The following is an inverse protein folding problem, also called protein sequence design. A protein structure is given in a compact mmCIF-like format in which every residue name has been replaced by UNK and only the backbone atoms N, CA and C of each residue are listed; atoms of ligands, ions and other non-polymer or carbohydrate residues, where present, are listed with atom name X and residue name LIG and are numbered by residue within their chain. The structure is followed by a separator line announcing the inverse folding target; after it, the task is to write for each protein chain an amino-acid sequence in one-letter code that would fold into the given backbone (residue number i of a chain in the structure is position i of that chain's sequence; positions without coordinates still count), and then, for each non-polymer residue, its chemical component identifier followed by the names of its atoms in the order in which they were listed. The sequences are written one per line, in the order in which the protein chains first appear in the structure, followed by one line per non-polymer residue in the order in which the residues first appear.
data_IF_037675158547
#
_entry.id   IF_037675158547
#
_cell.length_a   1.000
_cell.length_b   1.000
_cell.length_c   1.000
_cell.angle_alpha   90.00
_cell.angle_beta   90.00
_cell.angle_gamma   90.00
#
_symmetry.space_group_name_H-M   'P 1'
#
loop_
_entity.id
_entity.type
_entity.pdbx_description
1 polymer ?
#
# COMPACT_ATOMS: atom_id res chain seq x y z
N UNK A 1 10.58 -14.39 15.70
CA UNK A 1 11.62 -13.46 16.15
C UNK A 1 11.06 -12.27 14.84
N UNK A 2 10.22 -12.60 13.73
CA UNK A 2 9.87 -11.68 12.87
C UNK A 2 8.58 -10.76 13.15
N UNK A 3 7.70 -11.35 13.95
CA UNK A 3 6.88 -10.32 14.67
C UNK A 3 6.97 -9.43 15.66
N UNK A 4 8.34 -9.96 16.31
CA UNK A 4 8.51 -9.04 17.29
C UNK A 4 9.34 -7.83 17.03
N UNK A 5 10.10 -7.98 15.61
CA UNK A 5 10.61 -7.18 14.68
C UNK A 5 9.29 -5.68 14.45
N UNK A 6 8.51 -6.58 13.72
CA UNK A 6 7.00 -5.37 13.27
C UNK A 6 6.74 -4.67 14.28
N UNK A 7 6.66 -5.04 15.77
CA UNK A 7 6.18 -4.28 16.84
C UNK A 7 6.53 -2.95 17.11
N UNK A 8 7.77 -2.80 16.31
CA UNK A 8 8.61 -1.44 17.25
C UNK A 8 8.81 -0.85 15.71
N UNK A 9 8.48 -0.72 14.72
CA UNK A 9 8.77 -0.32 13.60
C UNK A 9 7.17 0.49 13.40
N UNK A 10 7.43 2.10 12.83
CA UNK A 10 6.10 3.29 13.09
C UNK A 10 6.47 3.57 11.59
N UNK A 11 5.06 3.75 10.99
CA UNK A 11 5.08 4.14 9.92
C UNK A 11 5.80 5.80 9.52
N UNK A 12 6.07 5.90 7.96
CA UNK A 12 6.68 7.49 7.75
C UNK A 12 4.70 7.98 7.92
N UNK A 13 4.59 9.27 8.63
CA UNK A 13 3.30 9.90 8.74
C UNK A 13 3.37 11.16 7.50
N UNK A 14 2.17 11.26 6.90
CA UNK A 14 1.60 12.18 6.14
C UNK A 14 1.38 13.35 6.82
N UNK A 15 1.55 14.75 5.97
CA UNK A 15 1.21 15.61 6.64
C UNK A 15 -0.36 16.30 6.30
N UNK A 16 -1.06 17.02 7.17
CA UNK A 16 -2.25 17.57 7.06
C UNK A 16 -2.66 17.72 5.66
N UNK A 17 -1.43 18.96 4.84
CA UNK A 17 -1.84 19.94 3.98
C UNK A 17 -1.40 19.18 2.75
N UNK A 18 -1.41 17.71 2.53
CA UNK A 18 -0.62 17.02 1.47
C UNK A 18 -1.33 15.48 0.87
N UNK A 19 -1.82 15.50 -0.14
CA UNK A 19 -2.76 14.19 -0.65
C UNK A 19 -1.64 13.18 -1.27
N UNK A 20 -0.40 13.02 -0.35
CA UNK A 20 0.62 12.15 -1.14
C UNK A 20 0.53 10.70 -0.15
N UNK A 21 -0.67 10.70 0.35
CA UNK A 21 -0.85 9.16 0.79
C UNK A 21 -0.36 8.10 0.01
N UNK A 22 -0.60 7.89 -1.04
CA UNK A 22 0.27 7.08 -1.94
C UNK A 22 1.66 6.88 -2.03
N UNK A 23 2.13 7.76 -1.90
CA UNK A 23 3.42 7.60 -1.88
C UNK A 23 4.04 7.41 -0.84
N UNK A 24 3.66 7.94 0.62
CA UNK A 24 3.75 7.26 1.93
C UNK A 24 3.37 5.65 2.24
N UNK A 25 2.60 5.12 1.66
CA UNK A 25 2.30 3.92 1.87
C UNK A 25 2.78 2.93 0.52
N UNK A 26 3.82 3.81 -0.58
CA UNK A 26 4.89 2.89 -0.89
C UNK A 26 5.87 3.00 -0.45
N UNK A 27 6.47 3.62 0.12
CA UNK A 27 7.71 3.96 1.52
C UNK A 27 7.55 2.69 2.50
N UNK A 28 6.23 3.03 2.79
CA UNK A 28 5.74 2.29 3.91
C UNK A 28 5.70 0.90 3.90
N UNK A 29 5.29 0.16 2.77
CA UNK A 29 5.38 -0.80 2.26
C UNK A 29 6.78 -1.39 2.60
N UNK A 30 7.96 -0.42 1.58
CA UNK A 30 9.17 -0.72 1.20
C UNK A 30 9.80 -1.12 3.02
N UNK A 31 9.63 -0.11 3.78
CA UNK A 31 10.01 -0.15 5.30
C UNK A 31 9.11 -1.05 6.49
N UNK A 32 7.87 -2.03 6.06
CA UNK A 32 7.52 -3.34 6.44
C UNK A 32 8.75 -4.02 6.67
N UNK A 33 9.19 -4.28 5.50
CA UNK A 33 9.69 -5.35 4.60
C UNK A 33 11.34 -5.04 5.34
N UNK A 34 11.68 -3.77 5.18
CA UNK A 34 13.20 -4.10 5.41
C UNK A 34 13.84 -2.83 6.51
N UNK A 35 12.85 -2.36 7.19
CA UNK A 35 13.17 -1.51 8.68
C UNK A 35 14.04 -0.23 8.36
N UNK A 36 15.05 -0.30 9.10
CA UNK A 36 15.87 0.33 9.12
C UNK A 36 17.00 0.67 7.89
N UNK A 37 16.99 -0.26 7.27
CA UNK A 37 18.06 -0.68 5.95
C UNK A 37 17.14 0.20 5.19
N UNK A 38 16.04 0.60 5.30
CA UNK A 38 15.64 1.88 4.30
C UNK A 38 15.42 3.09 4.85
N UNK A 39 16.26 4.07 4.10
CA UNK A 39 16.56 5.64 4.59
C UNK A 39 15.33 6.12 3.99
N UNK A 40 14.28 6.52 4.75
CA UNK A 40 12.90 7.21 4.30
C UNK A 40 13.10 8.14 3.84
N UNK A 41 13.91 9.61 3.89
CA UNK A 41 13.94 10.73 3.54
C UNK A 41 14.53 10.58 1.75
N UNK A 42 15.98 9.72 1.81
CA UNK A 42 16.31 9.59 0.17
C UNK A 42 15.39 9.24 -0.82
N UNK A 43 14.21 7.52 0.00
CA UNK A 43 13.37 7.03 -0.75
C UNK A 43 12.40 8.52 -0.97
N UNK A 44 11.99 8.72 -0.46
CA UNK A 44 10.83 10.07 -0.64
C UNK A 44 10.90 10.91 -1.55
N UNK A 45 12.58 11.79 -1.47
CA UNK A 45 13.26 12.64 -2.50
C UNK A 45 13.16 11.58 -3.93
N UNK A 46 13.84 10.53 -4.11
CA UNK A 46 13.76 10.24 -5.63
C UNK A 46 12.31 9.63 -5.87
N UNK A 47 11.54 8.89 -5.23
CA UNK A 47 10.44 9.46 -5.85
C UNK A 47 9.38 10.39 -6.30
N UNK A 48 9.51 11.00 -5.49
CA UNK A 48 9.03 12.64 -5.79
C UNK A 48 9.25 12.93 -6.99
N UNK A 49 11.10 12.85 -7.24
CA UNK A 49 11.93 13.30 -8.17
C UNK A 49 11.46 12.51 -9.46
N UNK A 50 11.28 11.34 -9.48
CA UNK A 50 10.52 10.32 -10.51
C UNK A 50 9.41 10.88 -11.01
N UNK A 51 8.28 10.96 -9.88
CA UNK A 51 7.02 11.14 -9.91
C UNK A 51 6.99 13.09 -11.01
N UNK A 52 8.28 13.82 -11.25
CA UNK A 52 7.91 14.63 -11.07
C UNK A 52 8.41 14.79 -12.72
N UNK A 53 9.08 13.67 -13.42
CA UNK A 53 9.66 13.61 -14.84
C UNK A 53 8.33 12.76 -15.51
N UNK A 54 7.26 12.81 -15.16
CA UNK A 54 5.73 12.38 -15.48
C UNK A 54 4.73 13.20 -15.29
N UNK A 55 4.51 14.30 -14.48
CA UNK A 55 3.66 14.97 -14.25
C UNK A 55 3.79 16.14 -13.32
N UNK A 56 2.95 17.30 -13.09
CA UNK A 56 3.35 17.78 -12.04
C UNK A 56 2.94 17.38 -11.03
N UNK A 57 4.04 17.60 -9.80
CA UNK A 57 3.92 17.57 -8.43
C UNK A 57 3.26 18.23 -7.78
N UNK A 58 2.33 19.55 -8.32
CA UNK A 58 1.60 20.44 -7.57
C UNK A 58 -0.33 19.30 -7.90
N UNK A 59 0.15 18.56 -8.89
CA UNK A 59 -1.23 18.03 -9.05
C UNK A 59 -1.01 16.81 -8.08
N UNK A 60 -0.08 15.95 -7.72
CA UNK A 60 0.04 15.41 -7.02
C UNK A 60 -0.60 15.67 -5.67
N UNK A 61 0.22 16.80 -4.95
CA UNK A 61 0.41 17.30 -3.60
C UNK A 61 -1.52 17.63 -3.25
N UNK A 62 -2.41 18.08 -4.52
CA UNK A 62 -3.61 18.56 -4.46
C UNK A 62 -4.71 17.39 -4.34
N UNK A 63 -4.58 16.70 -5.23
CA UNK A 63 -5.61 15.90 -5.61
C UNK A 63 -5.56 14.02 -6.16
N UNK A 64 -4.10 13.99 -4.97
CA UNK A 64 -3.48 12.74 -4.62
C UNK A 64 -2.86 11.93 -6.06
N UNK A 65 -3.26 10.37 -6.09
CA UNK A 65 -2.52 9.75 -6.48
C UNK A 65 -3.48 8.82 -6.86
N UNK A 66 -3.93 7.88 -8.08
CA UNK A 66 -4.27 7.04 -8.45
C UNK A 66 -3.37 5.90 -9.28
N UNK A 67 -3.97 4.61 -9.41
CA UNK A 67 -3.12 3.13 -9.62
C UNK A 67 -2.41 3.39 -10.73
N UNK A 68 -2.54 4.07 -11.90
CA UNK A 68 -0.99 4.32 -12.41
C UNK A 68 0.22 5.06 -12.02
N UNK A 69 -0.52 6.03 -10.93
CA UNK A 69 0.91 6.52 -10.45
C UNK A 69 1.71 5.60 -9.49
N UNK A 70 0.82 4.76 -8.94
CA UNK A 70 1.65 3.50 -7.49
C UNK A 70 2.09 2.14 -8.67
N UNK A 71 1.25 2.16 -10.21
CA UNK A 71 2.31 1.32 -10.52
C UNK A 71 3.75 1.96 -11.08
N UNK A 72 3.93 2.76 -11.32
CA UNK A 72 4.82 3.89 -11.55
C UNK A 72 5.61 3.75 -10.40
N UNK A 73 5.73 3.72 -9.23
CA UNK A 73 5.89 4.17 -8.00
C UNK A 73 6.59 2.56 -7.92
N UNK A 74 5.83 1.61 -7.57
CA UNK A 74 6.61 0.50 -7.77
C UNK A 74 7.02 -0.14 -8.91
N UNK A 75 7.26 0.11 -10.04
CA UNK A 75 7.82 -0.01 -11.08
C UNK A 75 9.51 0.30 -10.57
N UNK A 76 9.06 1.70 -10.87
CA UNK A 76 10.72 2.20 -10.37
C UNK A 76 11.54 1.55 -9.36
N UNK A 77 10.69 1.03 -7.63
CA UNK A 77 11.66 0.12 -6.84
C UNK A 77 12.33 -1.02 -7.32
N UNK A 78 11.32 -1.63 -8.21
CA UNK A 78 11.89 -2.82 -9.12
C UNK A 78 12.97 -2.48 -10.43
N UNK A 79 13.32 -1.64 -10.58
CA UNK A 79 13.96 -1.10 -11.79
C UNK A 79 15.30 -0.27 -11.59
N UNK A 80 15.29 0.37 -10.37
CA UNK A 80 15.96 1.40 -10.03
C UNK A 80 17.39 0.62 -9.25
N UNK A 81 17.60 1.75 -8.19
CA UNK A 81 18.86 1.45 -6.96
C UNK A 81 18.01 0.84 -6.20
N UNK A 82 17.22 0.94 -6.33
CA UNK A 82 15.78 0.75 -5.19
C UNK A 82 16.14 -1.27 -5.13
N UNK A 83 15.71 -1.49 -5.82
CA UNK A 83 15.96 -3.24 -6.81
C UNK A 83 16.69 -4.42 -5.47
N UNK A 84 17.74 -3.12 -5.16
CA UNK A 84 18.82 -4.20 -3.81
C UNK A 84 17.59 -4.42 -2.93
N UNK A 85 16.33 -3.98 -2.66
CA UNK A 85 15.02 -4.47 -1.72
C UNK A 85 14.22 -5.02 -2.31
N UNK A 86 14.30 -6.23 -2.91
CA UNK A 86 13.59 -7.01 -3.61
C UNK A 86 12.26 -7.09 -3.42
N UNK A 87 10.91 -6.34 -4.36
CA UNK A 87 9.77 -6.70 -4.06
C UNK A 87 8.51 -7.43 -5.14
N UNK A 88 7.78 -8.21 -5.39
CA UNK A 88 7.07 -9.28 -5.66
C UNK A 88 5.64 -8.43 -5.77
N UNK A 89 5.50 -7.84 -6.98
CA UNK A 89 3.22 -7.30 -7.03
C UNK A 89 3.36 -7.96 -7.93
N UNK A 90 2.30 -7.62 -7.28
CA UNK A 90 0.76 -9.08 -8.22
C UNK A 90 -0.76 -8.03 -7.36
N UNK A 91 -1.79 -7.88 -8.80
CA UNK A 91 -2.86 -7.10 -8.87
C UNK A 91 -3.88 -8.42 -9.32
N UNK A 92 -4.74 -9.27 -8.06
CA UNK A 92 -5.14 -10.38 -8.32
C UNK A 92 -6.49 -10.19 -8.87
N UNK A 93 -7.21 -8.99 -9.01
CA UNK A 93 -8.63 -8.71 -8.85
C UNK A 93 -8.65 -7.45 -10.26
N UNK A 94 -7.78 -7.65 -11.28
CA UNK A 94 -8.02 -6.64 -12.46
C UNK A 94 -8.60 -7.19 -13.55
N UNK A 95 -8.40 -8.52 -13.34
CA UNK A 95 -9.11 -9.62 -14.45
C UNK A 95 -9.99 -10.10 -13.87
N UNK A 96 -10.31 -10.62 -12.84
CA UNK A 96 -12.04 -10.91 -11.96
C UNK A 96 -12.90 -10.34 -12.63
N UNK A 97 -14.39 -10.29 -12.68
CA UNK A 97 -15.25 -9.39 -13.56
C UNK A 97 -16.59 -9.57 -12.14
N UNK A 98 -16.49 -10.93 -11.38
CA UNK A 98 -17.35 -11.52 -10.67
C UNK A 98 -17.00 -11.86 -9.21
N UNK A 99 -16.35 -10.87 -8.68
CA UNK A 99 -15.73 -11.33 -7.21
C UNK A 99 -16.17 -10.63 -6.08
N UNK A 100 -16.67 -11.02 -4.99
CA UNK A 100 -17.49 -10.25 -3.87
C UNK A 100 -16.91 -10.14 -3.17
N UNK A 101 -17.43 -8.78 -2.23
CA UNK A 101 -16.48 -8.24 -1.35
C UNK A 101 -15.63 -9.18 -0.44
N UNK A 102 -16.99 -10.00 -0.27
CA UNK A 102 -16.61 -11.19 0.93
C UNK A 102 -15.47 -11.76 0.50
N UNK A 103 -15.60 -12.28 -0.59
CA UNK A 103 -14.30 -12.92 -1.58
C UNK A 103 -12.87 -12.57 -1.72
N UNK A 104 -12.79 -11.01 -2.68
CA UNK A 104 -11.60 -10.13 -2.28
C UNK A 104 -11.26 -10.50 -0.56
N UNK A 105 -11.84 -9.72 0.47
CA UNK A 105 -11.25 -9.92 2.13
C UNK A 105 -10.89 -11.28 2.27
N UNK A 106 -11.19 -12.18 1.66
CA UNK A 106 -10.80 -13.78 1.90
C UNK A 106 -10.04 -13.83 1.69
N UNK A 107 -9.76 -13.78 0.12
CA UNK A 107 -8.39 -14.06 -0.48
C UNK A 107 -7.35 -12.91 -0.23
N UNK A 108 -7.49 -11.66 0.45
CA UNK A 108 -6.46 -11.23 1.20
C UNK A 108 -6.37 -11.21 2.47
N UNK A 109 -6.82 -11.85 3.30
CA UNK A 109 -6.18 -12.70 4.38
C UNK A 109 -5.90 -13.78 4.14
N UNK A 110 -6.46 -14.80 2.71
CA UNK A 110 -4.90 -15.63 2.77
C UNK A 110 -3.74 -15.69 2.52
N UNK A 111 -3.70 -14.02 1.10
CA UNK A 111 -2.47 -13.84 0.96
C UNK A 111 -1.67 -13.51 2.59
N UNK A 112 -1.72 -12.72 3.53
CA UNK A 112 -1.26 -12.17 4.50
C UNK A 112 -0.71 -13.39 5.35
N UNK A 113 -1.88 -14.13 5.12
CA UNK A 113 -1.48 -15.70 6.14
C UNK A 113 -0.02 -16.44 5.61
N UNK A 114 -0.11 -16.77 4.04
CA UNK A 114 0.68 -17.32 3.56
C UNK A 114 1.82 -17.00 2.84
N UNK A 115 1.97 -15.95 3.00
CA UNK A 115 2.95 -14.89 1.88
C UNK A 115 4.17 -14.15 2.91
N UNK A 116 3.38 -13.91 4.04
CA UNK A 116 4.53 -12.97 5.14
C UNK A 116 4.66 -11.09 3.95
N UNK A 117 3.30 -11.18 3.57
CA UNK A 117 3.36 -9.52 2.44
C UNK A 117 2.73 -8.98 3.08
N UNK A 118 2.56 -8.33 2.40
CA UNK A 118 1.47 -6.78 2.61
C UNK A 118 0.39 -6.54 1.72
N UNK A 119 -0.62 -5.73 1.71
CA UNK A 119 -1.38 -5.63 0.54
C UNK A 119 -1.48 -4.15 0.77
N UNK A 120 -1.18 -3.37 -0.36
CA UNK A 120 -1.08 -2.18 -0.84
C UNK A 120 -2.51 -1.63 -1.36
N UNK A 121 -3.61 -0.64 0.01
CA UNK A 121 -5.19 -0.90 -0.74
C UNK A 121 -4.85 0.96 -0.76
N UNK A 122 -5.80 1.40 -2.18
CA UNK A 122 -6.90 2.28 -2.35
C UNK A 122 -8.11 2.15 -1.84
N UNK A 123 -8.69 3.27 -1.38
CA UNK A 123 -10.27 3.56 -1.37
C UNK A 123 -10.42 4.83 -2.25
N UNK A 124 -12.06 5.53 -1.62
CA UNK A 124 -12.35 6.53 -2.31
C UNK A 124 -11.84 7.96 -1.33
N UNK A 125 -11.09 7.71 -0.35
CA UNK A 125 -10.01 9.01 0.37
C UNK A 125 -9.09 8.73 0.64
N UNK A 126 -7.85 7.18 0.89
CA UNK A 126 -7.01 6.87 1.03
C UNK A 126 -6.12 6.17 0.42
N UNK A 127 -4.80 5.95 0.49
CA UNK A 127 -4.00 4.70 0.51
C UNK A 127 -3.53 4.24 1.16
N UNK A 128 -3.39 2.99 1.98
CA UNK A 128 -2.84 2.54 3.03
C UNK A 128 -2.12 1.41 2.93
N UNK A 129 -1.56 0.45 3.45
CA UNK A 129 -0.68 -0.73 3.94
C UNK A 129 -1.63 -1.76 4.88
N UNK A 130 -1.90 -2.65 4.81
CA UNK A 130 -3.02 -3.60 5.17
C UNK A 130 -1.52 -4.67 5.44
N UNK A 131 -1.80 -4.99 6.86
CA UNK A 131 -0.44 -6.09 7.26
C UNK A 131 -1.10 -7.33 7.80
N UNK A 132 -2.20 -7.05 8.13
CA UNK A 132 -3.30 -8.30 8.81
C UNK A 132 -4.50 -8.17 8.54
N UNK A 133 -5.47 -9.35 8.22
CA UNK A 133 -6.46 -9.26 8.18
C UNK A 133 -7.33 -10.37 9.11
N UNK A 134 -7.86 -10.25 10.18
CA UNK A 134 -8.80 -11.36 11.08
C UNK A 134 -10.39 -11.38 10.73
N UNK A 135 -11.18 -11.80 11.09
CA UNK A 135 -12.49 -12.18 11.11
C UNK A 135 -13.19 -10.77 11.33
N UNK A 136 -12.73 -10.40 11.81
CA UNK A 136 -13.23 -8.87 11.88
C UNK A 136 -12.73 -7.57 11.63
N UNK A 137 -11.84 -7.66 11.80
CA UNK A 137 -10.51 -6.30 11.60
C UNK A 137 -9.66 -6.57 10.02
N UNK A 138 -9.21 -5.22 9.84
CA UNK A 138 -8.08 -4.79 8.91
C UNK A 138 -7.41 -4.32 9.91
N UNK A 139 -5.75 -4.67 9.88
CA UNK A 139 -5.05 -3.58 10.34
C UNK A 139 -4.23 -3.19 9.73
N UNK A 140 -3.44 -1.89 9.90
CA UNK A 140 -3.15 -1.09 8.95
C UNK A 140 -1.72 -0.64 9.61
N UNK A 141 -0.73 -0.79 8.32
CA UNK A 141 0.70 -0.10 9.07
C UNK A 141 0.56 1.43 7.95
N UNK A 142 -0.37 3.00 8.91
CA UNK A 142 -0.81 3.55 7.92
C UNK A 142 -0.10 4.88 7.55
N UNK A 143 0.18 6.03 7.34
CA UNK A 143 0.58 6.73 7.11
C UNK A 143 -0.38 8.19 7.40
N UNK A 144 -1.73 8.00 7.58
CA UNK A 144 -2.34 9.35 8.42
C UNK A 144 -2.67 8.21 9.59
N UNK A 145 -4.16 8.22 10.51
CA UNK A 145 -4.63 7.50 11.79
C UNK A 145 -5.17 6.38 11.87
N UNK A 146 -5.30 5.78 10.53
CA UNK A 146 -5.80 4.46 10.41
C UNK A 146 -4.76 2.98 11.35
N UNK A 147 -5.72 2.47 12.09
CA UNK A 147 -5.20 1.53 13.04
C UNK A 147 -5.71 0.41 12.53
N UNK A 148 -6.61 0.26 12.85
CA UNK A 148 -7.53 -0.80 12.26
C UNK A 148 -9.04 -0.67 11.55
N UNK A 149 -9.34 -1.02 11.10
CA UNK A 149 -11.18 -1.21 10.25
C UNK A 149 -11.80 -1.75 10.02
N UNK A 150 -13.19 -2.11 10.78
CA UNK A 150 -13.64 -3.58 10.69
C UNK A 150 -14.26 -4.14 9.27
N UNK A 151 -14.39 -5.16 8.95
CA UNK A 151 -14.59 -5.79 7.57
C UNK A 151 -15.78 -5.53 7.12
N UNK A 152 -16.75 -5.34 8.08
CA UNK A 152 -18.20 -4.80 7.29
C UNK A 152 -18.29 -3.53 6.46
N UNK A 153 -17.10 -2.74 7.22
CA UNK A 153 -17.37 -1.17 6.84
C UNK A 153 -16.90 -1.42 5.25
N UNK A 154 -16.37 -2.04 4.76
CA UNK A 154 -15.86 -2.63 3.15
C UNK A 154 -16.90 -2.90 1.90
N UNK A 155 -16.84 -2.25 1.19
CA UNK A 155 -18.07 -2.57 -0.22
C UNK A 155 -17.35 -2.20 -1.27
N UNK A 156 -17.59 -2.96 -2.37
CA UNK A 156 -17.49 -2.94 -3.59
C UNK A 156 -18.19 -1.98 -4.15
N UNK A 157 -19.23 -1.52 -3.88
CA UNK A 157 -20.22 -0.57 -4.18
C UNK A 157 -20.44 0.40 -3.30
N UNK A 158 -20.39 1.75 -4.21
CA UNK A 158 -20.24 3.05 -3.02
C UNK A 158 -21.69 2.59 -2.05
N UNK A 159 -21.43 3.19 -0.57
CA UNK A 159 -22.37 2.96 0.10
C UNK A 159 -22.26 4.05 1.65
N UNK A 160 -22.84 4.97 1.54
CA UNK A 160 -22.69 5.67 2.28
C UNK A 160 -22.05 5.19 3.91
N UNK A 161 -21.33 5.90 4.50
CA UNK A 161 -20.63 5.05 6.04
C UNK A 161 -19.85 3.92 5.49
N UNK A 162 -19.45 3.66 4.28
CA UNK A 162 -18.34 2.28 3.81
C UNK A 162 -17.02 2.76 3.28
N UNK A 163 -16.40 2.58 3.48
CA UNK A 163 -15.17 2.36 2.61
C UNK A 163 -15.72 1.43 1.08
N UNK A 164 -14.81 2.03 -0.38
CA UNK A 164 -15.02 1.72 -1.37
C UNK A 164 -13.88 1.00 -1.79
N UNK A 165 -13.84 -0.23 -1.58
CA UNK A 165 -12.71 -0.90 -2.65
C UNK A 165 -12.88 -0.91 -3.96
N UNK A 166 -12.02 -0.40 -4.79
CA UNK A 166 -11.48 -0.59 -5.30
C UNK A 166 -10.99 -2.04 -6.50
N UNK A 167 -11.25 -2.13 -7.45
CA UNK A 167 -10.33 -3.94 -7.83
C UNK A 167 -9.23 -3.43 -8.34
N UNK A 168 -8.80 -2.53 -8.99
CA UNK A 168 -7.21 -2.00 -9.61
C UNK A 168 -6.78 -1.31 -8.24
N UNK A 169 -7.21 -1.13 -7.39
CA UNK A 169 -5.89 -0.26 -6.43
C UNK A 169 -5.79 -1.01 -5.36
N UNK A 170 -5.99 -2.76 -5.34
CA UNK A 170 -5.44 -3.99 -4.40
C UNK A 170 -4.06 -4.22 -5.07
N UNK A 171 -3.07 -4.22 -4.08
CA UNK A 171 -2.31 -5.16 -4.77
C UNK A 171 -1.00 -6.30 -3.64
N UNK A 172 -1.15 -7.21 -4.15
CA UNK A 172 -0.42 -7.95 -3.05
C UNK A 172 0.76 -7.45 -3.66
N UNK A 173 1.85 -7.46 -2.04
CA UNK A 173 2.81 -7.24 -2.35
C UNK A 173 3.54 -8.38 -1.17
N UNK A 174 4.78 -8.85 -1.53
CA UNK A 174 5.66 -9.74 -1.21
C UNK A 174 7.10 -9.26 -0.91
N UNK A 175 7.89 -10.07 -0.30
CA UNK A 175 9.18 -9.69 0.07
C UNK A 175 10.07 -10.29 -0.78
N UNK A 176 10.37 -9.71 -2.03
CA UNK A 176 11.16 -10.64 -2.92
C UNK A 176 12.57 -11.52 -2.69
N UNK A 177 13.24 -12.22 -3.16
CA UNK A 177 14.49 -12.80 -2.64
C UNK A 177 15.46 -11.95 -2.79
N UNK A 178 16.69 -11.70 -2.26
CA UNK A 178 17.68 -10.63 -2.26
C UNK A 178 18.58 -12.02 -3.10
N UNK A 179 19.45 -11.02 -4.34
CA UNK A 179 20.27 -11.81 -4.87
C UNK A 179 20.96 -12.73 -4.90
#
# INVERSE_FOLDING_TARGET
MEKLQASLLTPAKQGELDSLCGLYSVINTLYWFYGQKVRRKPLFRALVHHLSQHSSIADYLTNGMESPQIDCLLHFLQTSHYKRYPITVYRPFLTQPNVSTKAILAQCQEWLEYNHGVILLGDQYHWSVVTHIDDDWLCFFDSGSRKHIHRHRWSLRHQQGKYQLFKDAIYFIGQGKQP
#
